data_IF_560868498075
#
_entry.id   IF_560868498075
#
_cell.length_a   1.000
_cell.length_b   1.000
_cell.length_c   1.000
_cell.angle_alpha   90.00
_cell.angle_beta   90.00
_cell.angle_gamma   90.00
#
_symmetry.space_group_name_H-M   'P 1'
#
loop_
_entity.id
_entity.type
_entity.pdbx_description
1 polymer ?
#
# COMPACT_ATOMS: atom_id res chain seq x y z
N UNK A 1 -18.80 7.26 20.60
CA UNK A 1 -17.64 6.49 20.24
C UNK A 1 -16.92 6.47 19.20
N UNK A 2 -15.98 7.34 19.03
CA UNK A 2 -15.49 8.05 17.40
C UNK A 2 -15.02 6.99 16.83
N UNK A 3 -14.75 7.38 15.46
CA UNK A 3 -14.86 6.29 13.82
C UNK A 3 -12.75 6.39 14.67
N UNK A 4 -12.59 6.00 15.60
CA UNK A 4 -11.09 5.84 15.85
C UNK A 4 -10.66 4.13 14.99
N UNK A 5 -9.56 4.50 14.41
CA UNK A 5 -9.60 2.90 13.94
C UNK A 5 -7.77 3.39 14.27
N UNK A 6 -7.42 1.56 15.07
CA UNK A 6 -6.28 1.46 15.44
C UNK A 6 -5.08 1.40 14.54
N UNK A 7 -3.79 1.77 15.02
CA UNK A 7 -2.66 1.52 13.39
C UNK A 7 -1.83 0.20 14.28
N UNK A 8 -1.51 -0.35 13.08
CA UNK A 8 -0.70 -1.81 13.52
C UNK A 8 -1.60 -2.96 13.38
N UNK A 9 -0.95 -4.38 13.09
CA UNK A 9 -1.29 -5.37 13.29
C UNK A 9 -1.80 -6.02 14.54
N UNK A 10 -3.29 -6.94 14.21
CA UNK A 10 -3.33 -7.30 15.90
C UNK A 10 -2.36 -8.01 16.37
N UNK A 11 -2.55 -7.95 17.58
CA UNK A 11 -1.87 -8.34 19.17
C UNK A 11 -1.41 -9.82 18.52
N UNK A 12 -2.25 -10.85 18.37
CA UNK A 12 -2.46 -12.42 17.86
C UNK A 12 -1.64 -12.78 16.30
N UNK A 13 -1.43 -11.40 15.57
CA UNK A 13 -1.05 -11.98 14.27
C UNK A 13 0.53 -11.74 14.36
N UNK A 14 1.23 -12.73 13.71
CA UNK A 14 2.74 -13.02 13.60
C UNK A 14 2.96 -12.69 12.32
N UNK A 15 3.57 -11.50 11.27
CA UNK A 15 4.07 -11.12 10.65
C UNK A 15 4.74 -11.32 10.26
N UNK A 16 5.23 -12.93 9.44
CA UNK A 16 6.60 -13.88 9.48
C UNK A 16 6.43 -13.56 8.15
N UNK A 17 7.54 -14.50 7.46
CA UNK A 17 7.63 -14.57 6.37
C UNK A 17 6.26 -15.33 5.36
N UNK A 18 5.56 -16.11 5.71
CA UNK A 18 4.81 -17.26 5.45
C UNK A 18 3.47 -16.28 5.42
N UNK A 19 3.71 -15.53 6.59
CA UNK A 19 2.54 -14.16 6.15
C UNK A 19 2.16 -13.46 5.61
N UNK A 20 3.68 -12.51 4.95
CA UNK A 20 3.78 -12.09 3.93
C UNK A 20 3.61 -12.54 2.78
N UNK A 21 4.26 -13.67 2.20
CA UNK A 21 3.94 -14.94 1.05
C UNK A 21 2.30 -14.53 0.85
N UNK A 22 1.78 -15.10 1.36
CA UNK A 22 0.28 -15.35 1.88
C UNK A 22 -0.89 -13.85 1.25
N UNK A 23 0.03 -12.70 1.76
CA UNK A 23 -0.62 -11.17 1.74
C UNK A 23 -0.05 -10.75 0.19
N UNK A 24 1.23 -11.51 -0.53
CA UNK A 24 1.02 -11.15 -1.85
C UNK A 24 0.60 -11.60 -2.41
N UNK A 25 -0.51 -13.34 -1.92
CA UNK A 25 -0.58 -13.77 -2.79
C UNK A 25 -2.04 -13.35 -3.07
N UNK A 26 -2.66 -12.93 -2.05
CA UNK A 26 -3.99 -12.64 -2.01
C UNK A 26 -4.04 -11.26 -2.69
N UNK A 27 -3.07 -9.88 -2.37
CA UNK A 27 -3.21 -8.89 -3.01
C UNK A 27 -2.90 -8.78 -4.18
N UNK A 28 -2.28 -9.93 -5.28
CA UNK A 28 -2.24 -10.46 -6.26
C UNK A 28 -3.39 -11.18 -7.41
N UNK A 29 -4.38 -11.76 -6.57
CA UNK A 29 -5.69 -12.08 -6.83
C UNK A 29 -7.23 -11.05 -6.89
N UNK A 30 -6.81 -9.96 -5.65
CA UNK A 30 -8.24 -9.25 -5.29
C UNK A 30 -7.60 -7.55 -5.51
N UNK A 31 -6.79 -7.29 -5.49
CA UNK A 31 -6.20 -6.06 -5.61
C UNK A 31 -5.44 -5.24 -6.57
N UNK A 32 -4.23 -6.16 -6.70
CA UNK A 32 -3.81 -5.66 -8.07
C UNK A 32 -4.49 -5.38 -9.44
N UNK A 33 -5.12 -5.92 -9.68
CA UNK A 33 -5.96 -5.74 -10.90
C UNK A 33 -6.10 -3.77 -10.81
N UNK A 34 -6.75 -3.62 -9.90
CA UNK A 34 -7.09 -2.44 -9.89
C UNK A 34 -6.14 -1.20 -9.44
N UNK A 35 -4.34 -1.61 -8.33
CA UNK A 35 -4.22 -0.95 -7.45
C UNK A 35 -2.58 -1.31 -8.17
N UNK A 36 -2.34 -2.02 -9.08
CA UNK A 36 -1.30 -3.05 -9.69
C UNK A 36 -0.37 -3.54 -8.59
N UNK A 37 0.56 -4.53 -9.28
CA UNK A 37 1.55 -5.16 -8.55
C UNK A 37 2.33 -4.10 -7.61
N UNK A 38 2.93 -3.27 -7.78
CA UNK A 38 3.59 -1.68 -7.40
C UNK A 38 2.57 -1.49 -6.14
N UNK A 39 1.34 -1.34 -6.24
CA UNK A 39 0.82 -0.53 -5.43
C UNK A 39 0.38 0.93 -5.69
N UNK A 40 1.10 1.39 -7.14
CA UNK A 40 0.86 2.67 -7.33
C UNK A 40 -0.61 3.12 -8.10
N UNK A 41 -1.48 2.33 -7.87
CA UNK A 41 -2.54 2.70 -8.68
C UNK A 41 -3.01 2.43 -10.13
N UNK A 42 -1.78 2.27 -11.06
CA UNK A 42 -1.83 2.07 -12.34
C UNK A 42 -2.08 0.96 -12.95
N UNK A 43 -3.10 0.12 -11.94
CA UNK A 43 -3.34 -1.38 -12.53
C UNK A 43 -4.28 -1.31 -14.18
N UNK A 44 -4.65 -2.55 -14.43
CA UNK A 44 -5.42 -2.64 -15.68
C UNK A 44 -6.77 -1.91 -16.04
N UNK A 45 -7.70 -2.05 -14.62
CA UNK A 45 -8.75 -1.46 -14.13
C UNK A 45 -8.61 -0.01 -14.79
N UNK A 46 -7.21 0.62 -14.56
CA UNK A 46 -7.47 2.38 -14.43
C UNK A 46 -7.80 2.72 -15.90
N UNK A 47 -7.87 2.19 -16.68
CA UNK A 47 -7.80 2.56 -18.41
C UNK A 47 -9.46 2.56 -18.49
N UNK A 48 -10.49 1.78 -17.67
CA UNK A 48 -11.43 1.58 -17.97
C UNK A 48 -12.88 2.64 -17.76
N UNK A 49 -12.18 3.78 -17.34
CA UNK A 49 -13.09 5.27 -17.09
C UNK A 49 -14.00 5.98 -18.23
N UNK A 50 -15.08 6.10 -17.74
CA UNK A 50 -16.29 6.90 -18.71
C UNK A 50 -15.61 7.78 -19.57
N UNK A 51 -16.23 7.61 -20.87
CA UNK A 51 -16.06 8.55 -22.11
C UNK A 51 -14.39 8.22 -22.30
N UNK A 52 -13.91 7.53 -22.07
CA UNK A 52 -12.08 6.90 -23.17
C UNK A 52 -10.99 7.53 -21.73
N UNK A 53 -11.59 8.11 -20.41
CA UNK A 53 -11.09 8.25 -19.56
C UNK A 53 -10.56 7.78 -18.44
N UNK A 54 -10.27 7.90 -17.18
CA UNK A 54 -9.43 6.76 -16.43
C UNK A 54 -10.34 6.84 -15.08
N UNK A 55 -10.39 5.62 -14.83
CA UNK A 55 -10.68 5.03 -12.97
C UNK A 55 -9.56 5.70 -12.04
N UNK A 56 -10.38 6.87 -11.10
CA UNK A 56 -9.21 7.78 -10.13
C UNK A 56 -9.13 6.05 -9.06
N UNK A 57 -7.98 5.13 -9.11
CA UNK A 57 -7.63 4.41 -8.38
C UNK A 57 -6.41 4.91 -7.17
N UNK A 58 -6.57 4.51 -5.75
CA UNK A 58 -5.48 5.52 -4.86
C UNK A 58 -4.44 4.56 -5.39
N UNK A 59 -3.26 6.10 -5.10
CA UNK A 59 -2.04 5.60 -5.22
C UNK A 59 -2.11 4.84 -3.30
N UNK A 60 -1.24 4.13 -3.29
CA UNK A 60 -1.36 3.45 -1.35
C UNK A 60 0.15 3.77 -0.69
N UNK A 61 1.35 3.98 -2.35
CA UNK A 61 2.14 4.62 -1.50
C UNK A 61 2.15 6.43 -1.13
N UNK A 62 1.24 6.99 -1.53
CA UNK A 62 0.38 8.60 -1.07
C UNK A 62 0.53 8.48 0.63
N UNK A 63 1.01 9.71 1.09
CA UNK A 63 1.17 10.29 2.43
C UNK A 63 0.46 9.37 3.18
N UNK A 64 -1.27 9.89 2.92
CA UNK A 64 -2.19 9.56 3.60
C UNK A 64 -2.26 8.45 3.93
N UNK A 65 -1.29 6.98 3.04
CA UNK A 65 -1.46 5.82 3.60
C UNK A 65 -0.45 5.18 3.92
N UNK A 66 0.95 5.94 4.05
CA UNK A 66 1.39 5.25 4.16
C UNK A 66 3.42 6.02 5.21
N UNK A 67 2.55 7.34 5.87
CA UNK A 67 3.07 8.34 6.58
C UNK A 67 2.24 8.75 7.85
N UNK A 68 2.39 7.85 9.13
CA UNK A 68 1.85 8.03 10.61
C UNK A 68 1.61 9.56 10.79
N UNK A 69 2.74 10.31 10.22
CA UNK A 69 2.84 11.70 10.69
C UNK A 69 1.60 12.70 9.88
N UNK A 70 1.03 11.90 8.45
CA UNK A 70 0.47 12.78 7.51
C UNK A 70 -0.90 12.90 8.22
N UNK A 71 -1.68 14.14 8.54
CA UNK A 71 -3.15 14.46 8.90
C UNK A 71 -4.20 14.01 8.56
N UNK A 72 -3.71 13.26 7.01
CA UNK A 72 -5.13 12.31 6.47
C UNK A 72 -4.93 11.22 6.50
N UNK A 73 -3.29 10.52 7.74
CA UNK A 73 -2.95 9.07 7.26
C UNK A 73 -4.47 8.34 7.98
N UNK A 74 -4.21 6.95 7.02
CA UNK A 74 -5.67 6.48 7.13
C UNK A 74 -4.48 5.11 8.35
N UNK A 75 -4.66 4.76 9.10
CA UNK A 75 -4.86 3.44 10.03
C UNK A 75 -4.65 1.98 9.05
N UNK A 76 -4.07 1.19 9.81
CA UNK A 76 -4.06 -0.05 9.81
C UNK A 76 -5.80 -0.81 9.45
N UNK A 77 -6.00 -0.24 10.54
CA UNK A 77 -7.58 -0.66 11.12
C UNK A 77 -8.54 -0.10 9.94
N UNK A 78 -8.26 1.59 9.59
CA UNK A 78 -9.09 1.82 8.67
C UNK A 78 -8.65 1.37 7.49
N UNK A 79 -7.74 0.53 6.51
CA UNK A 79 -7.83 -0.14 5.52
C UNK A 79 -7.82 -1.40 5.97
N UNK A 80 -7.60 -2.03 6.91
CA UNK A 80 -9.25 -3.18 6.89
C UNK A 80 -10.17 -2.86 6.80
N UNK A 81 -11.19 -1.92 7.11
CA UNK A 81 -12.48 -1.65 6.88
C UNK A 81 -12.43 -1.32 5.48
N UNK A 82 -12.03 -0.49 5.27
CA UNK A 82 -11.90 -0.11 3.91
C UNK A 82 -12.41 -1.67 2.86
N UNK A 83 -11.51 -2.42 3.09
CA UNK A 83 -10.76 -3.54 2.62
C UNK A 83 -12.88 -4.52 3.07
N UNK A 84 -13.20 -4.22 4.19
CA UNK A 84 -14.24 -5.11 4.48
C UNK A 84 -15.37 -4.42 4.07
N UNK A 85 -15.60 -3.16 3.94
CA UNK A 85 -16.93 -2.57 3.63
C UNK A 85 -16.87 -1.96 2.16
N UNK A 86 -15.43 -1.46 1.80
CA UNK A 86 -15.46 -0.56 0.39
C UNK A 86 -14.91 0.59 1.22
N UNK A 87 -14.93 1.30 -0.04
CA UNK A 87 -15.45 3.18 -0.46
C UNK A 87 -15.00 3.15 -1.31
N UNK A 88 -16.11 4.41 -1.69
CA UNK A 88 -16.20 5.17 -3.24
C UNK A 88 -16.30 3.95 -4.20
N UNK A 89 -15.42 4.06 -5.23
CA UNK A 89 -15.24 3.06 -6.11
C UNK A 89 -14.62 1.88 -5.80
N UNK A 90 -14.15 1.93 -4.92
CA UNK A 90 -13.99 0.56 -4.52
C UNK A 90 -15.08 -0.91 -3.81
N UNK A 91 -15.62 -1.72 -4.31
CA UNK A 91 -16.71 -2.50 -3.80
C UNK A 91 -16.35 -3.28 -2.16
N UNK A 92 -17.32 -3.89 -1.79
CA UNK A 92 -16.67 -4.63 -0.04
C UNK A 92 -16.14 -5.82 -0.58
N UNK A 93 -14.85 -6.17 -0.22
CA UNK A 93 -14.77 -7.53 0.02
C UNK A 93 -14.40 -7.96 1.17
N UNK A 94 -15.23 -7.75 2.18
CA UNK A 94 -15.33 -8.70 3.54
C UNK A 94 -15.99 -10.43 3.50
N UNK A 95 -17.00 -10.56 2.31
CA UNK A 95 -17.93 -11.80 1.89
C UNK A 95 -17.16 -12.49 1.00
N UNK A 96 -16.02 -12.47 0.92
CA UNK A 96 -14.56 -12.63 -0.32
C UNK A 96 -13.25 -13.07 0.20
N UNK A 97 -12.67 -12.20 0.94
CA UNK A 97 -11.86 -11.87 1.78
C UNK A 97 -11.98 -12.76 3.10
N UNK A 98 -11.09 -13.61 4.03
CA UNK A 98 -11.15 -13.84 4.98
C UNK A 98 -10.82 -13.19 6.20
N UNK A 99 -10.83 -12.76 7.39
CA UNK A 99 -10.81 -11.51 8.47
C UNK A 99 -8.77 -11.56 8.48
N UNK A 100 -8.28 -12.81 8.43
CA UNK A 100 -7.02 -13.15 8.35
C UNK A 100 -5.89 -13.08 7.55
N UNK A 101 -6.55 -12.76 6.37
CA UNK A 101 -6.35 -12.53 4.75
C UNK A 101 -6.09 -11.10 4.25
N UNK A 102 -7.13 -10.91 4.91
CA UNK A 102 -7.19 -8.86 5.01
C UNK A 102 -6.24 -8.27 5.54
N UNK A 103 -5.42 -9.06 6.71
CA UNK A 103 -4.14 -8.58 7.70
C UNK A 103 -3.17 -8.48 7.18
N UNK A 104 -3.37 -10.18 5.93
CA UNK A 104 -2.12 -10.38 5.26
C UNK A 104 -1.71 -9.36 4.34
N UNK A 105 -2.90 -8.89 3.41
CA UNK A 105 -2.61 -7.76 2.36
C UNK A 105 -2.15 -6.80 3.33
N UNK A 106 -2.93 -5.89 4.09
CA UNK A 106 -2.60 -4.69 4.59
C UNK A 106 -0.87 -4.70 4.66
N UNK A 107 -0.06 -5.99 5.88
CA UNK A 107 1.04 -6.56 6.50
C UNK A 107 2.00 -6.26 4.71
N UNK A 108 1.29 -6.72 3.45
CA UNK A 108 1.82 -6.76 2.21
C UNK A 108 1.95 -5.55 2.14
N UNK A 109 0.84 -4.63 1.76
CA UNK A 109 0.75 -3.09 1.33
C UNK A 109 1.99 -2.29 2.20
N UNK A 110 2.15 -2.32 3.58
CA UNK A 110 3.12 -2.08 3.95
C UNK A 110 4.71 -2.23 3.72
N UNK A 111 5.04 -3.70 4.02
CA UNK A 111 6.27 -4.05 3.22
C UNK A 111 6.55 -3.37 1.75
N UNK A 112 5.48 -3.01 1.12
CA UNK A 112 5.23 -2.18 -0.25
C UNK A 112 6.09 -0.88 -0.23
N UNK A 113 5.48 -0.18 0.78
CA UNK A 113 5.61 0.92 1.14
C UNK A 113 7.34 1.58 1.82
N UNK A 114 7.46 0.09 2.72
CA UNK A 114 8.96 0.17 2.88
C UNK A 114 9.90 0.50 1.98
N UNK A 115 9.41 -0.78 1.24
CA UNK A 115 10.93 -1.06 0.21
C UNK A 115 11.27 0.19 -0.74
N UNK A 116 9.66 0.67 -0.89
CA UNK A 116 9.94 2.06 -2.04
C UNK A 116 10.88 3.56 -1.31
N UNK A 117 10.57 3.08 0.01
CA UNK A 117 11.21 4.78 1.16
C UNK A 117 12.52 3.86 0.63
N UNK A 118 13.22 2.36 1.05
CA UNK A 118 14.34 2.61 1.42
C UNK A 118 14.83 2.65 0.00
N UNK A 119 13.90 2.00 -1.53
CA UNK A 119 15.00 2.08 -2.61
C UNK A 119 14.96 3.81 -3.02
N UNK A 120 14.46 4.97 -2.22
CA UNK A 120 14.69 5.97 -2.26
C UNK A 120 15.94 6.75 -2.01
N UNK A 121 15.87 6.45 -0.54
CA UNK A 121 17.09 6.75 0.39
C UNK A 121 18.10 5.89 -0.41
N UNK A 122 18.32 4.94 -0.97
CA UNK A 122 19.45 4.70 -1.59
C UNK A 122 20.13 5.12 -2.73
N UNK A 123 18.97 5.67 -3.57
CA UNK A 123 19.25 6.45 -4.67
C UNK A 123 19.53 8.41 -4.37
N UNK A 124 19.39 8.20 -3.32
CA UNK A 124 19.65 10.02 -2.96
C UNK A 124 21.42 9.79 -2.65
N UNK A 125 21.26 8.76 -1.64
CA UNK A 125 22.77 8.11 -1.59
C UNK A 125 23.66 8.10 -2.29
N UNK A 126 23.29 7.39 -3.29
CA UNK A 126 24.29 7.35 -4.67
C UNK A 126 24.68 8.21 -5.00
N UNK A 127 23.54 9.16 -5.56
CA UNK A 127 23.39 10.69 -6.31
C UNK A 127 24.76 11.40 -5.24
N UNK A 128 24.49 11.62 -3.96
CA UNK A 128 25.21 12.24 -2.40
C UNK A 128 26.85 12.15 -2.74
N UNK A 129 26.70 10.62 -2.98
CA UNK A 129 28.33 9.99 -3.17
C UNK A 129 28.89 10.38 -4.64
N UNK A 130 28.08 10.43 -5.42
CA UNK A 130 28.69 11.12 -7.43
C UNK A 130 28.83 12.12 -7.42
N UNK A 131 28.48 13.20 -6.41
CA UNK A 131 28.24 14.59 -6.70
C UNK A 131 29.74 14.46 -5.68
N UNK A 132 30.15 14.04 -4.68
CA UNK A 132 31.23 14.26 -3.65
C UNK A 132 32.98 14.13 -4.30
N UNK A 133 32.39 12.73 -4.95
CA UNK A 133 33.66 12.26 -5.79
C UNK A 133 33.97 12.79 -7.28
N UNK A 134 32.94 13.58 -7.55
CA UNK A 134 33.30 14.72 -8.95
C UNK A 134 33.70 16.15 -8.25
N UNK A 135 33.51 16.56 -7.12
CA UNK A 135 34.05 17.78 -6.62
C UNK A 135 35.60 17.46 -5.87
N UNK A 136 35.94 16.07 -5.44
CA UNK A 136 37.52 15.96 -4.98
C UNK A 136 38.47 15.61 -5.96
N UNK A 137 38.05 15.66 -7.71
CA UNK A 137 38.72 15.52 -8.77
C UNK A 137 39.33 17.08 -9.38
N UNK A 138 38.86 18.52 -8.71
CA UNK A 138 39.10 19.20 -9.01
C UNK A 138 39.89 20.24 -8.26
#
# INVERSE_FOLDING_TARGET
MGDYFGDGLPAEIKADKDFLIRGKQRYGIYCAICHADSGNGNGPVRSFGPNGGQIPIANLHDAKFSDPENPEYRPDGEMFNIITKGRGLMGPYGGAIPAKDRWAIIAYVRALQDAKITAAKEKENKAKESEAVSTEQT
#
